data_IF_970338311381
#
_entry.id   IF_970338311381
#
_cell.length_a   1.000
_cell.length_b   1.000
_cell.length_c   1.000
_cell.angle_alpha   90.00
_cell.angle_beta   90.00
_cell.angle_gamma   90.00
#
_symmetry.space_group_name_H-M   'P 1'
#
loop_
_entity.id
_entity.type
_entity.pdbx_description
1 polymer ?
#
# COMPACT_ATOMS: atom_id res chain seq x y z
N UNK A 1 -4.54 -3.02 -33.89
CA UNK A 1 -5.65 -3.43 -33.58
C UNK A 1 -5.55 -3.34 -31.99
N UNK A 2 -6.83 -1.44 -31.85
CA UNK A 2 -6.44 -1.34 -30.26
C UNK A 2 -7.58 -2.03 -29.63
N UNK A 3 -7.06 -2.34 -28.31
CA UNK A 3 -7.59 -2.99 -27.59
C UNK A 3 -8.56 -2.25 -26.54
N UNK A 4 -10.04 -2.85 -26.40
CA UNK A 4 -10.84 -2.01 -26.02
C UNK A 4 -10.96 -1.85 -24.48
N UNK A 5 -10.27 -0.82 -23.76
CA UNK A 5 -10.35 -0.57 -22.28
C UNK A 5 -11.44 -0.33 -21.81
N UNK A 6 -12.07 -1.39 -20.09
CA UNK A 6 -13.02 -0.82 -19.94
C UNK A 6 -12.79 0.25 -19.27
N UNK A 7 -13.93 1.79 -19.49
CA UNK A 7 -13.78 2.69 -19.44
C UNK A 7 -15.04 2.91 -18.06
N UNK A 8 -14.49 2.87 -16.80
CA UNK A 8 -14.94 3.13 -15.23
C UNK A 8 -14.98 4.71 -15.18
N UNK A 9 -16.03 4.71 -16.38
CA UNK A 9 -16.86 5.99 -16.30
C UNK A 9 -15.33 7.60 -16.49
N UNK A 10 -15.81 8.83 -15.90
CA UNK A 10 -15.30 9.96 -15.65
C UNK A 10 -14.19 10.11 -14.75
N UNK A 11 -14.10 9.26 -13.96
CA UNK A 11 -12.64 8.86 -13.05
C UNK A 11 -11.54 8.54 -13.43
N UNK A 12 -11.08 8.03 -15.00
CA UNK A 12 -10.03 7.72 -15.58
C UNK A 12 -8.80 8.60 -15.25
N UNK A 13 -9.43 10.17 -15.60
CA UNK A 13 -9.14 11.44 -15.77
C UNK A 13 -8.56 12.15 -14.33
N UNK A 14 -9.60 11.88 -13.45
CA UNK A 14 -9.37 12.26 -12.36
C UNK A 14 -8.30 11.09 -11.50
N UNK A 15 -8.05 9.95 -11.46
CA UNK A 15 -7.04 9.16 -11.00
C UNK A 15 -5.82 9.39 -12.16
N UNK A 16 -5.53 9.75 -13.03
CA UNK A 16 -4.47 10.62 -13.67
C UNK A 16 -3.99 11.17 -13.37
N UNK A 17 -4.63 12.55 -13.21
CA UNK A 17 -4.60 14.10 -13.03
C UNK A 17 -3.61 13.96 -11.30
N UNK A 18 -4.38 12.60 -10.10
CA UNK A 18 -3.92 12.60 -8.70
C UNK A 18 -2.65 11.89 -8.89
N UNK A 19 -2.15 11.15 -10.03
CA UNK A 19 -1.40 10.34 -9.82
C UNK A 19 0.24 11.57 -10.45
N UNK A 20 -0.48 12.26 -11.41
CA UNK A 20 0.67 13.91 -11.86
C UNK A 20 0.52 14.40 -10.68
N UNK A 21 -0.72 14.93 -10.07
CA UNK A 21 -0.56 15.49 -8.68
C UNK A 21 0.44 15.12 -7.66
N UNK A 22 0.54 13.53 -7.48
CA UNK A 22 1.35 13.20 -6.34
C UNK A 22 2.10 13.16 -6.95
N UNK A 23 2.45 12.81 -7.94
CA UNK A 23 4.21 12.87 -8.71
C UNK A 23 5.38 13.91 -8.19
N UNK A 24 4.32 15.22 -9.34
CA UNK A 24 4.90 16.94 -9.10
C UNK A 24 4.91 16.88 -7.37
N UNK A 25 4.22 16.60 -6.76
CA UNK A 25 4.76 16.69 -4.99
C UNK A 25 5.55 16.07 -4.70
N UNK A 26 5.98 14.40 -5.30
CA UNK A 26 6.85 13.97 -4.79
C UNK A 26 8.59 14.37 -5.13
N UNK A 27 8.11 15.41 -6.58
CA UNK A 27 9.66 15.82 -7.39
C UNK A 27 9.78 17.14 -6.52
N UNK A 28 8.87 18.09 -5.91
CA UNK A 28 9.11 19.00 -5.58
C UNK A 28 9.80 19.01 -4.33
N UNK A 29 9.41 18.00 -3.56
CA UNK A 29 10.07 17.23 -2.07
C UNK A 29 11.33 16.03 -2.51
N UNK A 30 11.84 16.80 -3.37
CA UNK A 30 13.24 16.11 -4.09
C UNK A 30 14.29 15.58 -2.28
N UNK A 31 14.45 14.51 -2.63
CA UNK A 31 15.17 13.84 -0.90
C UNK A 31 14.96 13.87 0.18
N UNK A 32 13.77 14.92 0.56
CA UNK A 32 12.71 14.53 2.20
C UNK A 32 12.07 13.64 1.44
N UNK A 33 12.03 12.45 1.76
CA UNK A 33 10.66 11.27 2.04
C UNK A 33 10.62 10.91 2.78
N UNK A 34 9.14 10.52 3.44
CA UNK A 34 8.92 10.25 4.83
C UNK A 34 9.00 8.98 4.77
N UNK A 35 10.26 8.65 3.81
CA UNK A 35 10.99 7.08 4.18
C UNK A 35 12.33 7.39 3.86
N UNK A 36 13.46 6.44 4.93
CA UNK A 36 14.55 6.14 4.81
C UNK A 36 14.77 5.67 3.37
N UNK A 37 15.97 5.90 2.65
CA UNK A 37 15.78 5.21 1.32
C UNK A 37 15.97 3.87 1.54
N UNK A 38 14.90 3.14 0.28
CA UNK A 38 14.78 1.51 0.43
C UNK A 38 15.16 1.46 -1.03
N UNK A 39 15.88 0.60 -1.58
CA UNK A 39 16.30 0.20 -2.61
C UNK A 39 14.91 -0.42 -3.52
N UNK A 40 13.78 -1.19 -2.71
CA UNK A 40 13.13 -1.73 -3.28
C UNK A 40 11.81 -0.71 -3.73
N UNK A 41 12.22 0.81 -3.17
CA UNK A 41 10.82 1.77 -3.18
C UNK A 41 11.05 2.17 -4.57
N UNK A 42 12.13 2.18 -5.39
CA UNK A 42 12.41 2.91 -6.63
C UNK A 42 12.15 1.58 -7.26
N UNK A 43 12.22 0.41 -7.45
CA UNK A 43 11.88 -0.46 -8.32
C UNK A 43 9.89 -0.88 -8.15
N UNK A 44 9.57 -0.69 -7.26
CA UNK A 44 8.06 -0.86 -6.86
C UNK A 44 7.59 0.61 -7.56
N UNK A 45 8.01 1.88 -7.17
CA UNK A 45 7.27 2.87 -7.63
C UNK A 45 7.10 2.78 -9.45
N UNK A 46 8.28 2.37 -10.56
CA UNK A 46 9.12 2.11 -11.60
C UNK A 46 7.72 1.33 -12.25
N UNK A 47 7.64 -0.14 -11.60
CA UNK A 47 7.02 -1.03 -11.83
C UNK A 47 5.14 -0.60 -11.30
N UNK A 48 5.14 -0.55 -10.73
CA UNK A 48 3.75 0.30 -10.99
C UNK A 48 3.50 1.25 -11.92
N UNK A 49 4.43 2.21 -12.15
CA UNK A 49 4.42 2.99 -13.21
C UNK A 49 4.08 2.92 -15.00
N UNK A 50 5.04 1.88 -14.95
CA UNK A 50 5.39 1.19 -16.40
C UNK A 50 3.36 0.15 -16.17
N UNK A 51 2.62 -0.50 -14.90
CA UNK A 51 1.42 -1.01 -14.96
C UNK A 51 0.74 -0.41 -15.74
N UNK A 52 0.40 1.05 -14.95
CA UNK A 52 -0.38 2.03 -14.85
C UNK A 52 -0.73 2.72 -16.70
N UNK A 53 0.46 2.87 -17.02
CA UNK A 53 1.17 3.49 -18.09
C UNK A 53 0.65 3.08 -19.07
N UNK A 54 1.06 1.35 -19.55
CA UNK A 54 0.54 0.41 -20.22
C UNK A 54 -1.38 0.25 -20.42
N UNK A 55 -1.77 0.19 -19.16
CA UNK A 55 -3.75 0.05 -19.05
C UNK A 55 -4.08 1.44 -19.28
N UNK A 56 -3.40 2.59 -18.84
CA UNK A 56 -4.40 3.49 -19.57
C UNK A 56 -3.92 3.66 -20.74
N UNK A 57 -2.79 4.18 -21.33
CA UNK A 57 -2.79 3.73 -22.94
C UNK A 57 -3.00 2.74 -23.98
N UNK A 58 -3.73 1.50 -23.29
CA UNK A 58 -4.59 0.78 -24.00
C UNK A 58 -4.29 -0.42 -24.55
N UNK A 59 -2.84 -0.79 -23.78
CA UNK A 59 -2.73 -1.85 -24.42
C UNK A 59 -3.24 -3.02 -23.84
N UNK A 60 -2.88 -3.92 -24.14
CA UNK A 60 -3.53 -5.40 -23.58
C UNK A 60 -2.42 -6.15 -22.71
N UNK A 61 -3.09 -6.77 -21.96
CA UNK A 61 -2.48 -7.38 -20.71
C UNK A 61 -0.72 -8.21 -21.41
N UNK A 62 0.08 -7.41 -21.05
CA UNK A 62 1.50 -8.13 -22.10
C UNK A 62 2.41 -8.99 -21.24
N UNK A 63 2.97 -9.47 -21.43
CA UNK A 63 4.53 -10.51 -20.57
C UNK A 63 5.48 -8.59 -19.93
N UNK A 64 5.62 -7.69 -20.13
CA UNK A 64 5.40 -6.23 -19.39
C UNK A 64 4.93 -5.82 -18.33
N UNK A 65 3.79 -6.10 -18.80
CA UNK A 65 2.73 -5.72 -17.46
C UNK A 65 2.82 -7.02 -16.52
N UNK A 66 2.88 -8.08 -16.64
CA UNK A 66 2.67 -9.55 -16.30
C UNK A 66 4.11 -9.34 -15.36
N UNK A 67 5.58 -9.01 -15.36
CA UNK A 67 6.62 -8.92 -15.27
C UNK A 67 6.69 -7.53 -13.88
N UNK A 68 6.15 -6.46 -14.47
CA UNK A 68 5.95 -5.40 -13.84
C UNK A 68 5.22 -5.54 -12.74
N UNK A 69 3.79 -6.39 -13.05
CA UNK A 69 3.22 -6.76 -11.86
C UNK A 69 3.84 -7.39 -10.80
N UNK A 70 4.56 -8.68 -10.87
CA UNK A 70 5.53 -8.85 -10.33
C UNK A 70 6.48 -8.81 -9.78
N UNK A 71 7.07 -7.60 -10.00
CA UNK A 71 8.03 -6.80 -9.46
C UNK A 71 7.71 -6.18 -8.38
N UNK A 72 6.77 -5.16 -9.20
CA UNK A 72 5.87 -4.68 -7.61
C UNK A 72 5.32 -5.33 -6.49
N UNK A 73 4.64 -6.22 -6.95
CA UNK A 73 4.02 -7.12 -5.63
C UNK A 73 5.37 -7.33 -4.95
N UNK A 74 6.64 -8.15 -5.14
CA UNK A 74 7.73 -8.28 -5.05
C UNK A 74 8.32 -7.45 -3.76
N UNK A 75 8.55 -6.12 -4.40
CA UNK A 75 9.02 -5.35 -3.78
C UNK A 75 8.19 -4.54 -2.63
N UNK A 76 6.56 -5.05 -3.11
CA UNK A 76 5.71 -4.33 -1.77
C UNK A 76 5.51 -5.40 -0.90
N UNK A 77 5.93 -6.60 -0.63
CA UNK A 77 6.69 -7.73 -0.06
C UNK A 77 7.27 -7.05 0.82
N UNK A 78 8.67 -6.83 0.35
CA UNK A 78 10.13 -6.71 0.84
C UNK A 78 9.87 -5.36 1.83
N UNK A 79 9.18 -4.20 1.31
CA UNK A 79 9.13 -3.03 1.68
C UNK A 79 7.85 -3.02 3.10
N UNK A 80 7.10 -4.03 3.11
CA UNK A 80 6.12 -4.12 4.09
C UNK A 80 7.57 -4.62 5.29
N UNK A 81 8.04 -5.54 5.21
CA UNK A 81 9.10 -6.14 5.99
C UNK A 81 9.20 -5.05 7.11
N UNK A 82 9.58 -4.07 6.78
CA UNK A 82 10.29 -2.79 7.59
C UNK A 82 9.49 -2.09 7.49
N UNK A 83 7.96 -1.80 7.55
CA UNK A 83 6.93 -0.87 7.66
C UNK A 83 6.99 -0.09 9.62
N UNK A 84 6.90 0.63 9.65
CA UNK A 84 6.91 1.66 11.22
C UNK A 84 5.71 2.28 11.25
N UNK A 85 5.24 2.81 10.32
CA UNK A 85 4.11 3.46 9.83
C UNK A 85 2.92 2.90 10.64
N UNK A 86 1.63 3.54 11.12
CA UNK A 86 0.32 3.64 11.48
C UNK A 86 0.23 2.02 12.33
N UNK A 87 -0.55 1.32 12.70
CA UNK A 87 -1.08 0.04 13.53
C UNK A 87 -0.38 -1.71 12.56
N UNK A 88 0.41 -2.27 12.67
CA UNK A 88 0.84 -3.05 11.77
C UNK A 88 -0.16 -4.32 11.84
N UNK A 89 -1.05 -4.78 13.31
CA UNK A 89 -1.96 -5.92 12.76
C UNK A 89 -2.84 -5.41 11.41
N UNK A 90 -3.29 -3.82 11.03
CA UNK A 90 -3.88 -3.74 10.35
C UNK A 90 -3.42 -3.28 8.96
N UNK A 91 -2.85 -2.56 9.14
CA UNK A 91 -1.94 -1.77 7.78
C UNK A 91 -0.87 -2.84 7.12
N UNK A 92 -0.20 -4.08 7.49
CA UNK A 92 0.46 -4.71 6.73
C UNK A 92 -0.02 -5.68 6.43
N UNK A 93 -1.11 -6.59 6.86
CA UNK A 93 -2.13 -7.25 6.39
C UNK A 93 -2.61 -7.17 4.78
N UNK A 94 -3.51 -5.59 5.18
CA UNK A 94 -3.95 -4.63 3.96
C UNK A 94 -2.68 -4.84 2.73
N UNK A 95 -1.69 -4.11 2.65
CA UNK A 95 -0.34 -4.18 1.66
C UNK A 95 0.21 -5.93 1.35
N UNK A 96 0.16 -6.68 2.56
CA UNK A 96 0.36 -7.96 1.91
C UNK A 96 -0.90 -8.90 0.64
N UNK A 97 -2.07 -8.58 1.30
CA UNK A 97 -3.12 -8.79 0.56
C UNK A 97 -2.98 -8.55 -0.84
N UNK A 98 -2.66 -7.04 -1.10
CA UNK A 98 -3.09 -6.27 -2.31
C UNK A 98 -1.44 -7.07 -3.15
N UNK A 99 -0.53 -7.57 -2.59
CA UNK A 99 0.95 -8.37 -2.97
C UNK A 99 1.05 -9.37 -3.16
N UNK A 100 0.19 -10.12 -2.61
CA UNK A 100 -0.21 -11.54 -3.02
C UNK A 100 -1.18 -11.67 -3.64
N UNK A 101 -2.79 -10.77 -3.83
CA UNK A 101 -3.38 -11.18 -4.67
C UNK A 101 -3.37 -11.17 -6.13
N UNK A 102 -2.59 -9.72 -6.47
CA UNK A 102 -2.23 -9.17 -7.93
C UNK A 102 -1.77 -9.82 -8.89
N UNK A 103 -0.53 -10.74 -8.29
CA UNK A 103 0.15 -11.91 -9.51
C UNK A 103 -0.66 -12.87 -9.66
N UNK A 104 -2.14 -13.24 -9.11
CA UNK A 104 -2.86 -14.24 -9.83
C UNK A 104 -3.43 -13.77 -10.41
N UNK A 105 -3.92 -12.28 -10.00
CA UNK A 105 -5.03 -11.77 -10.93
C UNK A 105 -4.49 -11.52 -12.60
N UNK A 106 -3.33 -10.77 -12.12
CA UNK A 106 -2.59 -10.59 -13.46
C UNK A 106 -1.81 -11.48 -14.50
N UNK A 107 -1.92 -12.68 -13.97
CA UNK A 107 -1.72 -13.80 -14.49
C UNK A 107 -2.80 -14.49 -15.24
N UNK A 108 -3.54 -14.69 -14.54
CA UNK A 108 -5.12 -15.15 -15.26
C UNK A 108 -5.55 -14.14 -16.08
N UNK A 109 -5.45 -12.30 -16.28
CA UNK A 109 -5.63 -11.35 -16.91
C UNK A 109 -4.45 -11.69 -18.28
N UNK A 110 -3.31 -12.24 -18.25
CA UNK A 110 -2.45 -12.94 -19.46
C UNK A 110 -3.10 -13.84 -19.97
N UNK A 111 -3.60 -14.72 -19.34
CA UNK A 111 -4.05 -16.09 -19.93
C UNK A 111 -5.10 -15.75 -20.31
N UNK A 112 -6.16 -15.35 -19.68
CA UNK A 112 -7.41 -15.06 -20.55
C UNK A 112 -7.79 -13.91 -21.28
N UNK A 113 -6.63 -13.18 -21.44
CA UNK A 113 -6.97 -12.03 -22.46
C UNK A 113 -7.94 -10.97 -22.43
N UNK A 114 -8.52 -11.01 -21.33
CA UNK A 114 -9.75 -10.36 -20.88
C UNK A 114 -9.95 -9.21 -20.49
N UNK A 115 -10.41 -8.04 -20.54
CA UNK A 115 -10.14 -6.37 -20.19
C UNK A 115 -10.91 -6.70 -19.21
N UNK A 116 -12.07 -7.36 -18.79
CA UNK A 116 -12.24 -7.36 -17.13
C UNK A 116 -11.37 -7.95 -16.64
N UNK A 117 -10.84 -8.92 -16.64
CA UNK A 117 -9.64 -9.40 -15.48
C UNK A 117 -8.02 -8.29 -15.34
N UNK A 118 -8.12 -7.67 -16.85
CA UNK A 118 -7.02 -7.08 -16.31
C UNK A 118 -7.26 -5.64 -15.99
N UNK A 119 -8.35 -5.32 -15.94
CA UNK A 119 -8.80 -4.13 -15.33
C UNK A 119 -8.75 -4.78 -13.89
N UNK A 120 -9.14 -5.44 -13.26
CA UNK A 120 -9.22 -5.68 -11.77
C UNK A 120 -8.20 -6.44 -11.10
N UNK A 121 -6.97 -6.81 -12.36
CA UNK A 121 -5.58 -6.61 -11.99
C UNK A 121 -4.82 -5.24 -11.53
N UNK A 122 -5.56 -4.04 -12.43
CA UNK A 122 -4.88 -2.81 -12.21
C UNK A 122 -5.42 -1.95 -10.92
N UNK A 123 -7.05 -2.39 -10.71
CA UNK A 123 -7.62 -1.66 -9.74
C UNK A 123 -7.01 -1.06 -8.13
N UNK A 124 -6.54 -2.50 -7.70
CA UNK A 124 -5.55 -2.35 -6.47
C UNK A 124 -4.04 -1.51 -6.67
N UNK A 125 -3.61 -1.17 -7.77
CA UNK A 125 -2.92 -0.38 -7.62
C UNK A 125 -3.06 1.40 -7.09
N UNK A 126 -3.79 1.04 -7.50
CA UNK A 126 -5.08 2.79 -7.35
C UNK A 126 -5.04 3.00 -5.96
N UNK A 127 -4.97 2.25 -5.06
CA UNK A 127 -4.87 2.17 -3.52
C UNK A 127 -3.60 3.12 -3.14
N UNK A 128 -3.17 3.76 -3.97
CA UNK A 128 -1.89 4.52 -3.75
C UNK A 128 -2.70 5.99 -3.50
N UNK A 129 -3.09 6.03 -4.36
CA UNK A 129 -4.10 7.20 -4.80
C UNK A 129 -5.25 7.48 -3.67
N UNK A 130 -6.15 6.42 -3.31
CA UNK A 130 -6.87 7.11 -2.33
C UNK A 130 -6.59 7.28 -1.44
N UNK A 131 -5.18 6.34 -1.29
CA UNK A 131 -4.66 6.46 0.84
C UNK A 131 -4.25 7.63 0.59
N UNK A 132 -3.50 8.40 -0.43
CA UNK A 132 -2.86 9.54 0.04
C UNK A 132 -4.15 10.80 -0.01
N UNK A 133 -5.16 10.79 -0.83
CA UNK A 133 -6.31 11.69 -0.92
C UNK A 133 -6.61 11.85 0.99
N UNK A 134 -7.16 10.01 1.44
CA UNK A 134 -7.71 9.84 2.86
C UNK A 134 -6.25 10.53 3.85
N UNK A 135 -5.49 10.01 3.49
CA UNK A 135 -4.58 10.83 4.78
C UNK A 135 -4.53 12.48 4.30
N UNK A 136 -4.06 12.62 3.28
CA UNK A 136 -4.79 14.22 3.38
C UNK A 136 -5.99 14.91 3.86
N UNK A 137 -7.02 14.51 3.41
CA UNK A 137 -8.54 14.69 4.11
C UNK A 137 -8.49 14.41 5.43
N UNK A 138 -8.37 13.22 5.96
CA UNK A 138 -8.41 13.15 7.49
C UNK A 138 -7.25 13.91 7.84
N UNK A 139 -6.40 14.26 7.76
CA UNK A 139 -5.41 15.35 8.32
C UNK A 139 -5.52 16.56 8.18
N UNK A 140 -6.78 17.28 7.53
CA UNK A 140 -7.11 18.60 7.39
C UNK A 140 -8.28 18.59 8.55
N UNK A 141 -9.29 17.51 8.74
CA UNK A 141 -10.45 17.40 9.34
C UNK A 141 -10.28 16.64 11.02
N UNK A 142 -8.88 16.63 11.31
CA UNK A 142 -8.45 15.96 12.10
C UNK A 142 -8.57 16.46 13.50
N UNK A 143 -8.52 16.13 14.98
CA UNK A 143 -8.84 16.46 16.15
C UNK A 143 -7.85 17.53 16.54
N UNK A 144 -7.47 17.67 15.74
CA UNK A 144 -5.81 18.80 16.13
C UNK A 144 -5.48 19.96 14.63
N UNK A 145 -5.83 21.46 14.98
CA UNK A 145 -5.23 22.33 14.37
C UNK A 145 -3.84 22.25 13.13
N UNK A 146 -2.79 21.03 13.99
CA UNK A 146 -2.15 21.25 13.25
C UNK A 146 -1.94 19.67 12.01
N UNK A 147 -2.20 19.85 11.36
CA UNK A 147 -2.15 19.01 9.93
C UNK A 147 -0.84 17.97 10.08
N UNK A 148 0.52 18.47 9.88
CA UNK A 148 1.40 17.64 10.73
C UNK A 148 1.53 16.37 11.60
N UNK A 149 0.42 16.93 12.99
CA UNK A 149 -0.18 16.06 14.03
C UNK A 149 -1.12 14.72 13.33
N UNK A 150 -2.06 15.26 13.16
CA UNK A 150 -3.11 14.60 12.22
C UNK A 150 -2.26 13.43 11.47
N UNK A 151 -1.77 13.80 10.03
CA UNK A 151 -0.89 13.58 9.00
C UNK A 151 -0.45 12.22 9.81
N UNK A 152 0.32 12.21 10.37
CA UNK A 152 1.11 11.19 11.42
C UNK A 152 0.78 10.39 12.53
N UNK A 153 -0.40 10.79 12.27
CA UNK A 153 -1.57 10.01 13.56
C UNK A 153 -1.43 7.98 12.62
N UNK A 154 -0.93 7.51 13.93
CA UNK A 154 -1.14 5.89 13.53
C UNK A 154 -2.62 5.82 13.15
N UNK A 155 -3.35 6.34 13.44
CA UNK A 155 -5.07 5.96 13.20
C UNK A 155 -5.16 6.75 11.61
N UNK A 156 -4.98 7.54 11.46
CA UNK A 156 -5.16 8.57 10.30
C UNK A 156 -4.96 7.41 9.54
N UNK A 157 -3.39 7.22 9.13
CA UNK A 157 -2.61 6.04 8.27
C UNK A 157 -3.39 4.53 8.31
N UNK A 158 -3.47 4.23 9.55
CA UNK A 158 -4.25 2.81 9.25
C UNK A 158 -5.04 2.53 8.61
N UNK A 159 -6.34 4.03 8.83
CA UNK A 159 -7.78 4.24 8.18
C UNK A 159 -7.79 4.31 6.68
N UNK A 160 -6.38 5.52 6.95
CA UNK A 160 -6.41 5.80 5.14
C UNK A 160 -6.09 4.49 3.83
N UNK A 161 -5.22 3.60 5.05
CA UNK A 161 -4.40 2.48 4.54
C UNK A 161 -5.44 1.06 4.05
N UNK A 162 -6.85 1.11 4.99
CA UNK A 162 -7.40 0.20 4.36
C UNK A 162 -8.67 0.64 3.83
N UNK A 163 -9.21 1.80 3.79
CA UNK A 163 -10.18 2.22 3.60
C UNK A 163 -9.74 2.48 2.05
N UNK A 164 -8.30 3.11 1.39
CA UNK A 164 -7.69 3.34 0.18
C UNK A 164 -7.66 1.92 -0.35
N UNK A 165 -7.42 0.81 0.38
CA UNK A 165 -7.43 -0.39 -0.64
C UNK A 165 -8.38 -0.97 -1.04
N UNK A 166 -9.88 -0.89 0.16
CA UNK A 166 -11.15 -1.55 0.21
C UNK A 166 -11.68 -0.61 -1.08
N UNK A 167 -11.55 0.77 -1.27
CA UNK A 167 -11.81 1.31 -2.01
C UNK A 167 -11.28 0.87 -3.81
N UNK A 168 -10.34 0.71 -3.19
CA UNK A 168 -9.79 0.49 -4.78
C UNK A 168 -10.07 -1.02 -5.32
N UNK A 169 -10.39 -2.08 -4.63
CA UNK A 169 -10.71 -3.56 -5.07
C UNK A 169 -12.78 -3.23 -5.17
N UNK A 170 -13.00 -2.20 -4.35
CA UNK A 170 -14.50 -1.90 -4.53
C UNK A 170 -14.69 -1.36 -5.83
N UNK A 171 -13.82 -1.47 -6.67
CA UNK A 171 -13.86 -0.37 -8.57
C UNK A 171 -13.70 -2.45 -9.29
N UNK A 172 -13.26 -2.92 -8.81
CA UNK A 172 -13.09 -4.26 -9.54
C UNK A 172 -14.64 -4.43 -10.15
N UNK A 173 -14.85 -5.77 -11.33
CA UNK A 173 -15.95 -5.39 -11.94
C UNK A 173 -16.88 -6.63 -11.05
N UNK A 174 -16.29 -7.09 -10.48
CA UNK A 174 -16.71 -8.05 -9.66
C UNK A 174 -17.63 -7.62 -7.62
N UNK A 175 -19.02 -7.28 -7.46
CA UNK A 175 -19.12 -7.40 -6.05
C UNK A 175 -18.34 -7.75 -5.20
N UNK A 176 -18.19 -9.26 -5.72
CA UNK A 176 -17.70 -10.51 -4.52
C UNK A 176 -15.87 -10.09 -4.13
N UNK A 177 -15.18 -9.15 -5.30
CA UNK A 177 -13.82 -8.75 -5.01
C UNK A 177 -13.63 -8.33 -3.33
N UNK A 178 -14.53 -7.55 -2.33
CA UNK A 178 -13.96 -7.07 -1.36
C UNK A 178 -14.47 -7.76 -0.57
N UNK A 179 -15.29 -8.56 -0.08
CA UNK A 179 -15.56 -9.40 0.67
C UNK A 179 -14.21 -10.70 0.39
N UNK A 180 -13.86 -11.04 -0.73
CA UNK A 180 -12.33 -12.09 -0.88
C UNK A 180 -11.44 -11.47 -0.22
N UNK A 181 -11.07 -9.91 -0.83
CA UNK A 181 -10.08 -8.70 -0.43
C UNK A 181 -9.93 -9.47 1.50
N UNK A 182 -11.00 -8.69 2.13
CA UNK A 182 -11.04 -8.68 3.47
C UNK A 182 -11.10 -9.97 4.29
N UNK A 183 -11.17 -11.09 3.67
CA UNK A 183 -10.99 -12.49 4.23
C UNK A 183 -9.65 -12.54 3.92
N UNK A 184 -9.20 -12.60 2.48
CA UNK A 184 -7.28 -12.60 2.46
C UNK A 184 -6.53 -11.97 3.26
N UNK A 185 -6.80 -10.56 3.64
CA UNK A 185 -6.25 -9.86 4.34
C UNK A 185 -6.93 -10.53 6.21
N UNK A 186 -7.94 -10.79 6.40
CA UNK A 186 -7.78 -11.23 8.22
C UNK A 186 -7.05 -12.81 7.57
N UNK A 187 -7.26 -13.67 6.85
CA UNK A 187 -6.03 -14.46 7.25
C UNK A 187 -4.60 -14.68 7.33
N UNK A 188 -4.27 -13.38 6.46
CA UNK A 188 -3.37 -12.54 6.40
C UNK A 188 -2.90 -12.21 8.07
N UNK A 189 -3.05 -11.45 8.61
CA UNK A 189 -3.04 -10.81 9.64
C UNK A 189 -3.06 -12.15 10.69
N UNK A 190 -3.80 -13.21 10.68
CA UNK A 190 -3.93 -14.08 12.05
C UNK A 190 -2.38 -14.72 11.71
N UNK A 191 -2.01 -15.08 10.50
CA UNK A 191 -1.34 -16.12 10.28
C UNK A 191 -0.25 -15.23 10.65
N UNK A 192 0.53 -13.91 10.73
CA UNK A 192 1.39 -13.26 11.25
C UNK A 192 1.27 -12.82 12.79
N UNK A 193 -0.03 -12.73 13.58
CA UNK A 193 0.03 -13.15 15.22
C UNK A 193 0.58 -14.47 15.17
N UNK A 194 0.00 -15.34 14.43
CA UNK A 194 0.28 -17.08 14.85
C UNK A 194 2.08 -17.11 15.05
N UNK A 195 2.40 -16.62 13.69
CA UNK A 195 3.99 -16.73 13.54
C UNK A 195 4.78 -16.40 14.59
N UNK A 196 4.33 -14.45 15.27
CA UNK A 196 5.17 -13.88 16.01
C UNK A 196 5.01 -14.93 17.08
N UNK A 197 3.68 -15.29 17.78
CA UNK A 197 3.60 -16.50 18.74
C UNK A 197 4.66 -17.61 18.53
N UNK A 198 4.77 -18.31 18.04
CA UNK A 198 5.20 -19.39 17.55
C UNK A 198 6.80 -18.91 17.65
N UNK A 199 7.36 -17.56 17.36
CA UNK A 199 8.81 -17.16 17.40
C UNK A 199 9.04 -17.09 18.87
N UNK A 200 8.21 -15.99 19.46
CA UNK A 200 8.37 -16.31 20.93
C UNK A 200 8.33 -17.11 21.82
N UNK A 201 7.75 -18.08 21.33
CA UNK A 201 8.29 -19.63 21.94
C UNK A 201 9.38 -20.34 22.06
N UNK A 202 9.74 -20.14 20.36
CA UNK A 202 10.81 -21.10 19.83
C UNK A 202 12.15 -19.93 20.71
N UNK A 203 11.97 -18.55 20.99
CA UNK A 203 12.54 -18.00 21.54
C UNK A 203 12.65 -18.22 23.15
N UNK A 204 11.91 -18.23 23.95
CA UNK A 204 11.96 -18.68 25.43
C UNK A 204 12.18 -19.89 25.72
N UNK A 205 12.35 -20.92 24.59
CA UNK A 205 12.47 -22.27 24.86
C UNK A 205 13.82 -22.54 24.00
N UNK A 206 14.29 -21.50 23.70
CA UNK A 206 15.81 -21.80 23.00
C UNK A 206 15.86 -22.87 21.66
N UNK A 207 14.78 -23.07 21.10
CA UNK A 207 14.09 -24.22 20.30
C UNK A 207 14.56 -23.68 18.83
N UNK A 208 15.33 -24.85 17.94
CA UNK A 208 15.59 -24.12 16.37
C UNK A 208 14.23 -23.86 15.65
N UNK A 209 14.17 -22.62 15.40
CA UNK A 209 12.82 -22.36 14.19
C UNK A 209 12.55 -23.19 12.96
N UNK A 210 11.74 -23.73 12.63
CA UNK A 210 11.10 -24.59 11.20
C UNK A 210 11.41 -23.73 10.18
N UNK A 211 11.30 -24.22 9.32
CA UNK A 211 11.59 -24.39 8.30
C UNK A 211 10.79 -22.88 7.62
N UNK A 212 9.26 -23.38 8.12
CA UNK A 212 8.33 -22.55 7.71
C UNK A 212 8.13 -21.00 8.34
N UNK A 213 8.66 -21.35 9.62
CA UNK A 213 8.94 -19.96 10.39
C UNK A 213 9.87 -19.18 9.67
N UNK A 214 10.92 -19.61 9.64
CA UNK A 214 12.00 -18.80 8.42
C UNK A 214 11.54 -18.24 7.60
N UNK A 215 10.98 -18.92 6.87
CA UNK A 215 10.01 -18.67 5.65
C UNK A 215 8.98 -17.44 5.55
N UNK A 216 7.98 -17.79 6.69
CA UNK A 216 6.83 -16.68 7.14
C UNK A 216 7.73 -15.18 7.93
N UNK A 217 8.85 -15.48 8.33
CA UNK A 217 9.60 -14.17 8.81
C UNK A 217 10.35 -13.42 8.02
N UNK A 218 10.53 -14.26 6.84
CA UNK A 218 11.51 -13.66 5.53
C UNK A 218 10.41 -12.76 4.66
N UNK A 219 9.20 -13.05 4.44
CA UNK A 219 8.06 -12.38 3.74
C UNK A 219 7.71 -11.47 4.41
N UNK A 220 8.00 -11.38 5.74
CA UNK A 220 7.96 -9.99 6.40
C UNK A 220 6.33 -10.08 7.54
N UNK A 221 5.92 -11.25 7.79
CA UNK A 221 5.00 -11.64 9.00
C UNK A 221 5.18 -11.08 10.30
N UNK A 222 6.61 -11.36 10.60
CA UNK A 222 7.16 -10.15 11.94
C UNK A 222 7.70 -9.03 11.84
N UNK A 223 7.58 -8.14 12.88
CA UNK A 223 8.48 -7.45 13.26
C UNK A 223 9.71 -7.67 13.67
N UNK A 224 10.35 -7.68 13.21
CA UNK A 224 11.71 -7.12 14.06
C UNK A 224 12.06 -5.94 14.60
N UNK A 225 11.89 -6.18 16.23
CA UNK A 225 12.26 -4.80 17.22
C UNK A 225 11.16 -4.36 17.59
N UNK A 226 10.05 -5.13 17.80
CA UNK A 226 8.80 -4.11 18.58
C UNK A 226 7.89 -5.25 19.69
N UNK A 227 8.79 -5.04 20.92
CA UNK A 227 7.74 -5.28 22.08
C UNK A 227 6.24 -4.84 21.42
N UNK A 228 5.31 -5.41 22.13
CA UNK A 228 3.89 -5.12 21.95
C UNK A 228 3.79 -3.38 22.22
N UNK A 229 3.50 -3.07 21.05
CA UNK A 229 3.38 -1.91 21.19
C UNK A 229 2.47 -0.97 22.09
N UNK A 230 3.26 -0.36 23.29
CA UNK A 230 2.86 0.78 24.59
C UNK A 230 2.19 1.38 23.74
N UNK A 231 0.82 1.95 24.45
CA UNK A 231 -0.14 2.50 23.71
C UNK A 231 0.14 4.03 23.77
N UNK A 232 1.62 4.53 24.02
CA UNK A 232 1.75 5.52 23.95
C UNK A 232 3.37 6.01 23.61
N UNK A 233 3.52 6.46 22.70
CA UNK A 233 4.54 7.57 21.99
C UNK A 233 5.22 6.80 20.91
N UNK A 234 5.39 7.60 19.35
CA UNK A 234 6.54 7.27 18.80
C UNK A 234 7.54 7.64 19.07
N UNK A 235 8.57 6.84 19.01
CA UNK A 235 10.19 7.05 19.46
C UNK A 235 10.97 8.28 18.72
N UNK A 236 11.99 8.41 19.27
CA UNK A 236 12.93 9.69 18.76
C UNK A 236 13.71 9.82 17.19
N UNK A 237 13.85 8.25 17.08
CA UNK A 237 14.06 7.42 16.01
C UNK A 237 13.04 7.13 14.96
N UNK A 238 12.36 8.06 14.81
CA UNK A 238 11.34 7.33 13.38
C UNK A 238 11.77 8.38 11.73
N UNK A 239 11.23 7.83 10.96
CA UNK A 239 11.61 8.80 9.75
C UNK A 239 10.95 9.44 9.85
N UNK A 240 11.64 10.60 8.98
CA UNK A 240 10.75 12.22 9.03
C UNK A 240 9.25 12.25 9.04
N UNK A 241 8.90 12.71 9.65
CA UNK A 241 7.71 12.79 9.85
C UNK A 241 6.43 13.39 8.84
N UNK A 242 5.28 12.96 8.33
CA UNK A 242 4.23 13.81 7.32
C UNK A 242 3.62 15.22 7.63
N UNK A 243 4.50 16.12 7.13
CA UNK A 243 3.61 17.88 6.78
C UNK A 243 4.77 18.51 7.30
N UNK A 244 6.59 18.14 7.20
CA UNK A 244 7.84 19.11 7.21
C UNK A 244 7.83 19.29 5.93
N UNK A 245 7.34 18.79 4.59
CA UNK A 245 7.67 19.29 3.58
C UNK A 245 7.16 20.77 2.84
N UNK A 246 7.78 21.45 1.71
CA UNK A 246 7.30 22.60 1.46
C UNK A 246 5.88 22.46 0.78
N UNK A 247 5.44 21.63 0.12
CA UNK A 247 4.40 21.28 -0.17
C UNK A 247 2.99 20.78 0.70
N UNK A 248 3.31 20.75 1.92
CA UNK A 248 2.68 20.21 2.96
C UNK A 248 1.99 21.73 3.31
N UNK A 249 2.56 22.63 3.42
CA UNK A 249 2.40 24.26 3.85
C UNK A 249 0.74 24.19 3.34
N UNK A 250 0.34 23.97 2.10
CA UNK A 250 -1.07 24.14 1.90
C UNK A 250 -2.39 23.86 3.11
N UNK A 251 -2.07 21.84 3.50
CA UNK A 251 -2.56 21.23 4.78
C UNK A 251 -2.63 21.94 6.01
N UNK A 252 -1.35 22.41 6.04
CA UNK A 252 -1.60 23.47 7.62
C UNK A 252 -2.35 24.80 6.56
N UNK A 253 -2.11 25.64 5.43
CA UNK A 253 -3.24 26.58 6.04
C UNK A 253 -4.59 26.17 5.93
N UNK A 254 -4.63 25.12 5.52
CA UNK A 254 -6.07 24.26 5.38
C UNK A 254 -6.65 23.80 6.80
N UNK A 255 -6.02 23.30 7.34
CA UNK A 255 -6.28 22.72 8.59
C UNK A 255 -6.09 24.19 9.66
N UNK A 256 -5.85 25.33 9.25
CA UNK A 256 -5.85 26.31 10.34
C UNK A 256 -7.56 27.60 9.73
N UNK A 257 -8.15 27.22 8.72
CA UNK A 257 -9.12 26.97 8.60
C UNK A 257 -10.66 26.75 10.00
N UNK A 258 -10.41 25.87 10.47
CA UNK A 258 -11.14 25.04 11.57
C UNK A 258 -11.03 25.83 12.56
#
# INVERSE_FOLDING_TARGET
MIYQRIRTNDSDTLIISLYIVFGIYHMMNKGDSYRQHHPALSWHSMAGSIEIILYYLGFRCSLVAVAACLVHSWTGLMLVKHLKNGYPPLTRPTYQAGSIMRPVQILYAYYSQTPTAYHDAIMPINAFVYTRVLIFLMATMGPTLSFHKNANSRFVYADAIFGGAVMAVGHCSKPEAVPIYLVIMHVLGKTGLWTRKQQDVSRAQNIPQSALLRLLSFLGFITRDQELVSISKAGVLEPPAIGHLPADKMGHYWAGFN
#
